data_IF_343231696604
#
_entry.id   IF_343231696604
#
_cell.length_a   1.000
_cell.length_b   1.000
_cell.length_c   1.000
_cell.angle_alpha   90.00
_cell.angle_beta   90.00
_cell.angle_gamma   90.00
#
_symmetry.space_group_name_H-M   'P 1'
#
loop_
_entity.id
_entity.type
_entity.pdbx_description
1 polymer ?
#
# COMPACT_ATOMS: atom_id res chain seq x y z
N UNK A 1 -20.34 -7.51 -0.62
CA UNK A 1 -19.33 -6.43 -0.27
C UNK A 1 -17.83 -6.73 -0.72
N UNK A 2 -17.37 -7.57 -1.37
CA UNK A 2 -16.45 -7.86 -2.10
C UNK A 2 -15.69 -6.47 -3.49
N UNK A 3 -17.39 -7.01 -4.37
CA UNK A 3 -17.90 -5.70 -5.05
C UNK A 3 -17.39 -4.38 -5.09
N UNK A 4 -18.31 -3.59 -4.06
CA UNK A 4 -18.09 -2.27 -3.18
C UNK A 4 -16.60 -2.13 -3.13
N UNK A 5 -16.04 -2.87 -2.37
CA UNK A 5 -14.35 -2.51 -2.06
C UNK A 5 -13.74 -2.44 -3.37
N UNK A 6 -13.65 -3.42 -4.09
CA UNK A 6 -13.21 -3.54 -5.89
C UNK A 6 -13.69 -2.23 -6.26
N UNK A 7 -14.63 -1.69 -5.99
CA UNK A 7 -15.07 -0.66 -7.10
C UNK A 7 -14.87 0.59 -6.18
N UNK A 8 -14.75 0.92 -4.77
CA UNK A 8 -13.72 1.81 -4.72
C UNK A 8 -12.53 1.96 -4.69
N UNK A 9 -11.94 1.20 -4.70
CA UNK A 9 -10.36 1.11 -5.16
C UNK A 9 -10.17 1.55 -6.68
N UNK A 10 -11.02 0.96 -7.49
CA UNK A 10 -10.87 1.66 -8.93
C UNK A 10 -11.25 3.12 -9.16
N UNK A 11 -12.27 3.32 -8.49
CA UNK A 11 -12.48 4.93 -8.35
C UNK A 11 -11.66 5.83 -8.07
N UNK A 12 -11.26 5.37 -7.12
CA UNK A 12 -9.64 6.10 -6.42
C UNK A 12 -8.73 5.59 -7.08
N UNK A 13 -8.48 4.56 -7.73
CA UNK A 13 -7.29 4.54 -8.35
C UNK A 13 -7.24 5.47 -9.57
N UNK A 14 -8.23 5.51 -10.43
CA UNK A 14 -8.45 6.30 -12.16
C UNK A 14 -8.08 7.59 -11.60
N UNK A 15 -9.04 8.05 -10.10
CA UNK A 15 -8.81 9.54 -10.25
C UNK A 15 -7.27 10.16 -9.50
N UNK A 16 -6.62 9.36 -9.71
CA UNK A 16 -5.03 9.26 -8.93
C UNK A 16 -4.58 9.88 -9.70
N UNK A 17 -3.66 10.83 -9.90
CA UNK A 17 -2.72 11.59 -10.63
C UNK A 17 -1.67 10.66 -10.91
N UNK A 18 -1.27 10.44 -12.06
CA UNK A 18 -0.80 9.76 -12.77
C UNK A 18 0.87 8.98 -12.09
N UNK A 19 1.82 10.60 -11.58
CA UNK A 19 2.42 10.44 -10.95
C UNK A 19 3.06 9.40 -9.53
N UNK A 20 1.26 9.68 -8.89
CA UNK A 20 0.99 9.10 -7.75
C UNK A 20 0.35 7.16 -8.03
N UNK A 21 0.11 7.76 -8.93
CA UNK A 21 -0.51 5.94 -9.49
C UNK A 21 0.71 5.43 -9.87
N UNK A 22 1.44 5.65 -10.44
CA UNK A 22 2.58 4.99 -10.88
C UNK A 22 3.96 4.58 -9.80
N UNK A 23 3.82 5.33 -8.77
CA UNK A 23 4.39 5.08 -7.46
C UNK A 23 3.16 4.01 -6.59
N UNK A 24 2.01 4.11 -6.60
CA UNK A 24 1.58 3.54 -5.90
C UNK A 24 1.72 1.46 -6.39
N UNK A 25 1.61 1.36 -8.10
CA UNK A 25 2.01 0.49 -9.11
C UNK A 25 2.89 -0.40 -8.39
N UNK A 26 4.11 1.05 -8.25
CA UNK A 26 6.17 -0.22 -8.00
C UNK A 26 5.54 -0.54 -6.59
N UNK A 27 4.65 0.46 -5.17
CA UNK A 27 4.62 0.15 -4.29
C UNK A 27 4.18 -2.03 -3.98
N UNK A 28 2.50 -1.99 -5.07
CA UNK A 28 2.22 -2.75 -4.77
C UNK A 28 2.95 -4.43 -5.82
N UNK A 29 3.77 -3.62 -6.75
CA UNK A 29 4.87 -4.81 -7.49
C UNK A 29 5.34 -5.39 -6.37
N UNK A 30 6.09 -4.55 -5.72
CA UNK A 30 7.20 -4.53 -4.54
C UNK A 30 5.88 -5.43 -3.28
N UNK A 31 5.05 -5.48 -3.33
CA UNK A 31 3.94 -6.28 -2.24
C UNK A 31 4.18 -7.52 -2.20
N UNK A 32 3.66 -7.71 -4.13
CA UNK A 32 3.80 -8.71 -4.69
C UNK A 32 5.01 -9.88 -4.80
N UNK A 33 6.05 -9.02 -4.96
CA UNK A 33 7.59 -9.53 -4.74
C UNK A 33 7.65 -10.19 -3.58
N UNK A 34 7.24 -9.66 -2.37
CA UNK A 34 7.56 -10.03 -0.97
C UNK A 34 5.98 -11.14 -0.50
N UNK A 35 5.24 -11.20 -1.23
CA UNK A 35 4.17 -12.17 -0.61
C UNK A 35 4.65 -13.27 -0.76
N UNK A 36 4.41 -13.94 0.60
CA UNK A 36 4.93 -15.66 0.64
C UNK A 36 6.22 -15.54 1.17
N UNK A 37 6.96 -14.49 0.94
CA UNK A 37 8.38 -14.72 1.71
C UNK A 37 8.21 -14.52 2.91
N UNK A 38 9.36 -15.31 4.26
CA UNK A 38 8.84 -15.82 5.62
C UNK A 38 10.40 -14.86 5.38
N UNK A 39 10.25 -13.73 6.33
CA UNK A 39 11.28 -12.86 6.52
C UNK A 39 12.18 -12.94 8.14
N UNK A 40 11.66 -14.08 8.77
CA UNK A 40 12.15 -14.16 9.96
C UNK A 40 12.24 -13.33 11.43
N UNK A 41 11.76 -11.47 10.59
CA UNK A 41 11.37 -10.38 11.53
C UNK A 41 9.84 -10.22 11.35
N UNK A 42 9.64 -9.48 12.51
CA UNK A 42 8.74 -8.70 12.37
C UNK A 42 8.35 -7.39 12.19
N UNK A 43 8.07 -6.58 11.17
CA UNK A 43 7.89 -5.42 10.96
C UNK A 43 6.85 -4.97 11.28
N UNK A 44 7.02 -3.70 12.09
CA UNK A 44 5.97 -2.87 12.23
C UNK A 44 6.29 -1.22 11.93
N UNK A 45 4.58 -0.63 11.95
CA UNK A 45 5.05 0.85 11.21
C UNK A 45 4.80 0.91 10.23
N UNK A 46 4.82 1.67 9.47
CA UNK A 46 3.29 3.01 9.94
C UNK A 46 1.88 2.19 9.92
N UNK A 47 1.00 2.72 10.65
CA UNK A 47 -0.59 2.53 10.70
C UNK A 47 -1.12 2.55 9.83
N UNK A 48 -0.68 3.25 8.93
CA UNK A 48 -1.43 3.93 7.81
C UNK A 48 -1.48 2.67 6.52
N UNK A 49 -0.36 2.04 6.73
CA UNK A 49 0.09 0.35 5.65
C UNK A 49 -0.88 -0.51 6.52
N UNK A 50 -0.95 -0.83 7.68
CA UNK A 50 -1.97 -1.27 8.48
C UNK A 50 -3.17 -1.46 7.84
N UNK A 51 -3.90 0.15 8.43
CA UNK A 51 -5.30 0.55 7.69
C UNK A 51 -5.93 -0.08 6.08
N UNK A 52 -4.43 0.25 5.07
CA UNK A 52 -4.43 0.20 3.89
C UNK A 52 -4.92 -1.09 3.89
N UNK A 53 -3.77 -1.79 4.31
CA UNK A 53 -3.82 -3.56 4.48
C UNK A 53 -5.34 -4.11 4.67
N UNK A 54 -5.96 -4.11 5.67
CA UNK A 54 -7.13 -4.30 6.81
C UNK A 54 -8.43 -3.77 5.38
N UNK A 55 -8.20 -2.64 4.92
CA UNK A 55 -9.22 -2.10 3.92
C UNK A 55 -9.22 -2.84 2.61
N UNK A 56 -8.13 -3.71 2.00
CA UNK A 56 -7.77 -3.69 0.98
C UNK A 56 -7.85 -5.65 1.41
N UNK A 57 -8.12 -6.27 2.35
CA UNK A 57 -7.69 -7.36 2.59
C UNK A 57 -6.60 -8.03 2.57
N UNK A 58 -5.55 -6.84 2.58
CA UNK A 58 -4.10 -7.47 2.03
C UNK A 58 -3.39 -8.37 3.15
N UNK A 59 -1.96 -8.90 3.13
CA UNK A 59 -1.14 -9.14 4.20
C UNK A 59 -0.52 -8.29 4.82
N UNK A 60 -0.62 -7.65 6.06
CA UNK A 60 0.16 -6.45 6.36
C UNK A 60 1.63 -6.87 6.40
N UNK A 61 2.34 -7.73 6.60
CA UNK A 61 3.98 -7.86 7.10
C UNK A 61 4.78 -7.39 5.55
N UNK A 62 4.22 -8.46 4.04
CA UNK A 62 4.48 -7.93 2.65
C UNK A 62 4.58 -6.54 2.30
N UNK A 63 3.50 -5.88 3.15
CA UNK A 63 3.16 -4.59 2.74
C UNK A 63 4.26 -3.49 3.72
N UNK A 64 4.63 -3.76 5.10
CA UNK A 64 6.01 -3.48 5.46
C UNK A 64 6.99 -3.33 4.54
N UNK A 65 6.87 -4.78 4.52
CA UNK A 65 8.38 -4.66 3.28
C UNK A 65 8.80 -3.98 2.33
N UNK A 66 7.57 -4.02 1.93
CA UNK A 66 7.38 -3.12 0.38
C UNK A 66 7.49 -1.75 0.79
N UNK A 67 7.02 -1.48 2.33
CA UNK A 67 7.05 0.23 2.26
C UNK A 67 8.66 0.60 2.71
N UNK A 68 9.19 -0.21 3.55
CA UNK A 68 10.32 -0.21 3.99
C UNK A 68 11.37 -0.51 2.59
N UNK A 69 11.18 -1.12 1.50
CA UNK A 69 12.11 -0.96 0.33
C UNK A 69 12.43 0.21 -0.44
N UNK A 70 11.48 1.15 0.49
CA UNK A 70 11.67 2.74 -0.06
C UNK A 70 12.93 3.33 0.25
N UNK A 71 14.13 3.66 0.58
CA UNK A 71 14.60 4.06 1.37
C UNK A 71 14.98 5.52 1.45
N UNK A 72 14.12 6.02 0.90
CA UNK A 72 14.30 7.73 0.63
C UNK A 72 13.08 8.04 1.83
N UNK A 73 13.07 9.16 2.50
CA UNK A 73 12.12 8.98 3.41
C UNK A 73 10.95 10.38 3.17
N UNK A 74 11.35 11.00 2.08
CA UNK A 74 10.48 11.69 1.00
C UNK A 74 9.90 10.80 0.08
N UNK A 75 10.17 9.92 -0.41
CA UNK A 75 9.15 8.53 -0.90
C UNK A 75 7.83 8.07 -0.04
N UNK A 76 8.95 7.60 1.26
CA UNK A 76 7.42 7.30 2.12
C UNK A 76 6.81 8.10 2.45
N UNK A 77 7.24 9.36 2.82
CA UNK A 77 6.39 10.52 2.96
C UNK A 77 4.87 10.41 2.13
N UNK A 78 5.88 10.21 0.70
CA UNK A 78 4.67 10.46 -0.55
C UNK A 78 3.77 9.50 -0.20
N UNK A 79 4.23 8.40 -0.03
CA UNK A 79 3.73 6.81 -0.01
C UNK A 79 2.71 6.96 0.99
N UNK A 80 2.70 7.35 2.43
CA UNK A 80 1.68 7.70 3.33
C UNK A 80 0.77 8.33 2.82
N UNK A 81 1.32 9.78 1.76
CA UNK A 81 -0.18 10.46 2.03
C UNK A 81 -0.91 9.68 0.79
N UNK A 82 -0.83 8.99 -0.27
CA UNK A 82 -1.44 7.98 -1.28
C UNK A 82 -2.04 7.13 -0.62
N UNK A 83 -1.29 6.36 0.09
CA UNK A 83 -2.01 5.41 1.05
C UNK A 83 -3.62 5.95 1.60
N UNK A 84 -2.90 6.74 2.80
CA UNK A 84 -4.12 7.53 3.75
C UNK A 84 -5.13 8.06 2.52
N UNK A 85 -4.70 8.48 1.36
CA UNK A 85 -5.99 8.84 -0.26
C UNK A 85 -6.78 8.09 -0.36
N UNK A 86 -6.10 6.37 -0.55
CA UNK A 86 -7.05 5.08 -0.20
C UNK A 86 -7.75 4.57 0.37
N UNK A 87 -7.17 5.01 1.65
CA UNK A 87 -8.05 4.47 2.82
C UNK A 87 -8.90 5.63 3.48
N UNK A 88 -9.45 6.51 2.78
CA UNK A 88 -10.48 7.47 3.44
C UNK A 88 -11.53 7.07 2.34
N UNK A 89 -12.82 7.15 3.28
CA UNK A 89 -14.23 7.45 2.83
C UNK A 89 -14.35 7.77 1.72
#
# INVERSE_FOLDING_TARGET
MKRKKLERFTLKYIEMKEPDRKFLDRFLRNYGRYDGVRFGIRLRKPDVVREFAKRHSLKVQPLFVAFWCEEDGRARRRLVRILHWMTQE
#
